data_IF_246945169011
#
_entry.id   IF_246945169011
#
_cell.length_a   1.000
_cell.length_b   1.000
_cell.length_c   1.000
_cell.angle_alpha   90.00
_cell.angle_beta   90.00
_cell.angle_gamma   90.00
#
_symmetry.space_group_name_H-M   'P 1'
#
loop_
_entity.id
_entity.type
_entity.pdbx_description
1 polymer ?
#
# COMPACT_ATOMS: atom_id res chain seq x y z
N UNK A 1 -8.27 7.64 14.99
CA UNK A 1 -6.90 8.18 15.24
C UNK A 1 -6.08 7.28 14.35
N UNK A 2 -5.24 7.63 13.36
CA UNK A 2 -4.66 7.01 12.70
C UNK A 2 -3.29 6.85 13.09
N UNK A 3 -3.23 5.30 13.11
CA UNK A 3 -1.85 4.78 14.17
C UNK A 3 -0.83 5.73 12.96
N UNK A 4 0.61 5.86 13.04
CA UNK A 4 1.18 6.29 12.72
C UNK A 4 2.01 5.19 11.43
N UNK A 5 2.42 5.16 10.09
CA UNK A 5 2.69 3.77 9.30
C UNK A 5 4.19 3.68 10.35
N UNK A 6 4.01 2.22 10.12
CA UNK A 6 5.02 1.85 10.47
C UNK A 6 6.93 1.90 9.96
N UNK A 7 7.18 2.50 10.40
CA UNK A 7 8.60 2.90 9.42
C UNK A 7 9.53 1.45 9.67
N UNK A 8 9.51 0.62 9.95
CA UNK A 8 10.00 -0.77 10.47
C UNK A 8 9.68 -1.99 9.98
N UNK A 9 10.13 -3.15 9.40
CA UNK A 9 9.52 -4.11 9.09
C UNK A 9 10.21 -5.07 10.25
N UNK A 10 8.92 -5.98 10.84
CA UNK A 10 8.83 -7.01 12.01
C UNK A 10 9.95 -8.14 11.51
N UNK A 11 10.34 -8.52 12.81
CA UNK A 11 11.38 -9.34 12.85
C UNK A 11 10.96 -10.79 12.16
N UNK A 12 9.68 -11.15 12.07
CA UNK A 12 8.95 -12.07 11.43
C UNK A 12 8.92 -12.03 9.76
N UNK A 13 9.15 -10.86 9.34
CA UNK A 13 9.22 -10.91 8.04
C UNK A 13 10.69 -10.06 7.35
N UNK A 14 11.48 -10.22 8.28
CA UNK A 14 12.73 -9.68 8.13
C UNK A 14 13.01 -10.01 6.34
N UNK A 15 12.79 -11.36 6.11
CA UNK A 15 12.90 -11.51 4.58
C UNK A 15 12.22 -11.46 3.28
N UNK A 16 10.98 -10.33 4.16
CA UNK A 16 10.54 -8.98 3.02
C UNK A 16 10.55 -8.11 2.84
N UNK A 17 11.84 -7.42 3.96
CA UNK A 17 12.22 -6.15 4.35
C UNK A 17 12.25 -5.73 2.93
N UNK A 18 12.70 -5.87 1.88
CA UNK A 18 12.94 -5.16 0.62
C UNK A 18 11.69 -5.18 -0.32
N UNK A 19 10.43 -6.04 -0.14
CA UNK A 19 9.29 -5.64 -0.45
C UNK A 19 8.09 -4.39 0.12
N UNK A 20 8.82 -4.35 1.90
CA UNK A 20 8.38 -3.49 2.87
C UNK A 20 8.91 -2.17 2.32
N UNK A 21 9.80 -1.81 1.51
CA UNK A 21 10.46 -0.97 1.48
C UNK A 21 10.09 0.04 -0.26
N UNK A 22 9.64 -1.24 -0.38
CA UNK A 22 9.13 -0.55 -2.28
C UNK A 22 7.63 -0.50 -2.06
N UNK A 23 7.17 -0.72 -1.16
CA UNK A 23 5.56 -0.38 -1.05
C UNK A 23 4.65 0.73 -0.93
N UNK A 24 5.53 1.89 -0.43
CA UNK A 24 5.38 2.91 -0.78
C UNK A 24 5.84 3.94 -1.87
N UNK A 25 6.24 3.35 -2.55
CA UNK A 25 6.52 3.66 -4.17
C UNK A 25 6.06 3.16 -5.00
N UNK A 26 5.22 1.70 -4.84
CA UNK A 26 4.41 1.01 -5.51
C UNK A 26 3.21 1.82 -5.25
N UNK A 27 2.68 2.15 -4.20
CA UNK A 27 1.58 2.88 -3.92
C UNK A 27 1.15 4.38 -4.66
N UNK A 28 2.69 4.96 -4.54
CA UNK A 28 2.45 6.71 -4.99
C UNK A 28 2.29 6.53 -6.54
N UNK A 29 2.61 4.98 -7.24
CA UNK A 29 2.73 4.82 -9.05
C UNK A 29 1.15 4.68 -8.88
N UNK A 30 0.18 3.70 -7.84
CA UNK A 30 -1.18 3.42 -8.08
C UNK A 30 -1.77 4.91 -7.91
N UNK A 31 -1.13 5.79 -6.84
CA UNK A 31 -2.26 6.92 -6.76
C UNK A 31 -2.31 7.88 -8.23
N UNK A 32 -0.83 7.98 -9.19
CA UNK A 32 -0.75 8.45 -10.06
C UNK A 32 -1.91 8.17 -11.32
N UNK A 33 -1.85 6.68 -11.32
CA UNK A 33 -2.55 5.90 -11.93
C UNK A 33 -4.29 5.99 -12.11
N UNK A 34 -4.67 6.38 -10.41
CA UNK A 34 -6.26 6.52 -10.02
C UNK A 34 -6.28 7.79 -10.59
N UNK A 35 -5.32 8.99 -10.31
CA UNK A 35 -5.49 10.12 -10.78
C UNK A 35 -5.45 10.46 -12.40
N UNK A 36 -4.73 9.91 -13.28
CA UNK A 36 -4.78 9.43 -15.06
C UNK A 36 -6.18 9.03 -15.19
N UNK A 37 -6.87 7.59 -14.65
CA UNK A 37 -7.89 7.31 -14.88
C UNK A 37 -8.96 8.49 -14.52
N UNK A 38 -9.21 9.06 -13.89
CA UNK A 38 -10.34 9.80 -13.38
C UNK A 38 -10.21 11.04 -14.11
N UNK A 39 -9.22 11.73 -14.77
CA UNK A 39 -8.72 12.73 -15.94
C UNK A 39 -9.44 12.03 -17.08
N UNK A 40 -9.64 10.81 -17.22
CA UNK A 40 -9.74 9.89 -18.78
C UNK A 40 -11.65 9.50 -18.07
N UNK A 41 -12.20 10.23 -17.39
CA UNK A 41 -13.64 9.50 -16.81
C UNK A 41 -13.62 8.39 -16.64
N UNK A 42 -12.69 7.34 -16.67
CA UNK A 42 -12.76 6.44 -16.04
C UNK A 42 -12.92 5.77 -14.76
N UNK A 43 -13.97 6.28 -14.33
CA UNK A 43 -14.47 6.04 -13.00
C UNK A 43 -14.23 4.75 -12.17
N UNK A 44 -15.07 3.73 -12.94
CA UNK A 44 -14.99 2.68 -12.62
C UNK A 44 -13.39 2.11 -12.44
N UNK A 45 -12.10 2.34 -12.62
CA UNK A 45 -11.44 2.32 -12.83
C UNK A 45 -9.96 2.90 -12.61
N UNK A 46 -10.94 4.06 -11.52
CA UNK A 46 -9.81 4.53 -10.43
C UNK A 46 -10.64 3.90 -9.05
N UNK A 47 -11.86 3.92 -9.14
CA UNK A 47 -12.01 2.65 -7.86
C UNK A 47 -11.32 1.54 -7.61
N UNK A 48 -11.01 0.54 -8.98
CA UNK A 48 -10.04 -0.20 -8.88
C UNK A 48 -8.72 -0.21 -8.00
N UNK A 49 -8.30 0.89 -8.67
CA UNK A 49 -7.15 1.27 -8.28
C UNK A 49 -7.11 1.66 -6.63
N UNK A 50 -7.79 2.47 -6.47
CA UNK A 50 -8.61 2.85 -4.94
C UNK A 50 -8.28 1.72 -4.08
N UNK A 51 -8.72 0.52 -4.25
CA UNK A 51 -8.91 -0.80 -3.63
C UNK A 51 -7.54 -1.54 -3.58
N UNK A 52 -7.03 -1.19 -4.53
CA UNK A 52 -5.39 -1.84 -4.76
C UNK A 52 -4.26 -1.41 -3.80
N UNK A 53 -4.49 0.49 -4.00
CA UNK A 53 -3.71 0.84 -2.94
C UNK A 53 -4.04 0.77 -1.39
N UNK A 54 -5.39 0.34 -1.23
CA UNK A 54 -5.74 -0.01 0.20
C UNK A 54 -5.49 -1.58 0.54
N UNK A 55 -5.37 -2.58 -0.26
CA UNK A 55 -4.65 -3.49 -0.10
C UNK A 55 -2.94 -3.61 0.15
N UNK A 56 -2.27 -2.65 -0.70
CA UNK A 56 -0.70 -2.69 -0.56
C UNK A 56 -0.77 -1.77 1.17
N UNK A 57 -1.55 -1.07 1.39
CA UNK A 57 -1.57 -0.52 2.52
C UNK A 57 -1.77 -1.12 4.27
N UNK A 58 -2.76 -2.24 3.63
CA UNK A 58 -2.32 -3.28 4.79
C UNK A 58 -1.35 -4.33 4.91
N UNK A 59 -0.90 -4.69 3.54
CA UNK A 59 0.31 -5.45 3.78
C UNK A 59 1.53 -4.86 4.14
N UNK A 60 1.33 -3.50 4.07
CA UNK A 60 2.99 -2.80 4.90
C UNK A 60 2.60 -2.69 6.26
N UNK A 61 1.28 -2.25 6.47
CA UNK A 61 0.66 -1.90 8.07
C UNK A 61 1.06 -3.96 8.61
N UNK A 62 0.80 -4.67 7.84
CA UNK A 62 1.42 -6.35 7.71
C UNK A 62 2.58 -6.67 8.91
N UNK A 63 3.57 -6.35 7.64
CA UNK A 63 4.66 -6.14 7.14
C UNK A 63 5.79 -5.65 8.44
N UNK A 64 4.52 -4.52 8.97
CA UNK A 64 5.56 -3.62 10.16
C UNK A 64 4.60 -4.08 11.63
N UNK A 65 3.95 -4.46 11.71
CA UNK A 65 3.34 -4.89 12.66
C UNK A 65 3.91 -6.38 13.46
N UNK A 66 3.72 -7.24 11.87
CA UNK A 66 3.63 -8.72 12.49
C UNK A 66 2.69 -9.43 12.47
N UNK A 67 2.67 -10.80 12.92
CA UNK A 67 1.55 -11.88 12.38
C UNK A 67 0.17 -11.22 13.75
N UNK A 68 -0.92 -10.65 13.06
CA UNK A 68 -2.09 -10.59 14.36
C UNK A 68 -2.73 -11.75 14.62
N UNK A 69 -1.89 -12.59 15.44
CA UNK A 69 -2.10 -13.74 16.29
C UNK A 69 -3.21 -13.74 17.79
#
# INVERSE_FOLDING_TARGET
MSKPPATHVHAYYQHAEEAFRELPDAIGQLERLRDAFRKADEDFLAIEMKSMIARLEEIRTLLGEGPQG
#
